data_IF_105664690282
#
_entry.id   IF_105664690282
#
_cell.length_a   1.000
_cell.length_b   1.000
_cell.length_c   1.000
_cell.angle_alpha   90.00
_cell.angle_beta   90.00
_cell.angle_gamma   90.00
#
_symmetry.space_group_name_H-M   'P 1'
#
loop_
_entity.id
_entity.type
_entity.pdbx_description
1 polymer ?
#
# COMPACT_ATOMS: atom_id res chain seq x y z
N UNK A 1 22.11 11.69 -0.90
CA UNK A 1 21.73 10.51 -1.95
C UNK A 1 20.53 9.75 -1.13
N UNK A 2 19.34 10.09 -1.60
CA UNK A 2 18.37 9.37 -0.94
C UNK A 2 18.72 7.52 -2.06
N UNK A 3 18.67 6.48 -1.47
CA UNK A 3 18.74 4.93 -2.25
C UNK A 3 17.94 4.73 -3.06
N UNK A 4 17.71 4.97 -4.24
CA UNK A 4 16.66 4.52 -5.23
C UNK A 4 16.11 3.18 -5.50
N UNK A 5 16.68 1.72 -4.57
CA UNK A 5 16.74 0.80 -4.79
C UNK A 5 16.27 0.50 -3.42
N UNK A 6 16.30 0.94 -2.11
CA UNK A 6 15.43 0.70 -1.38
C UNK A 6 13.78 0.98 -1.63
N UNK A 7 14.11 2.50 -2.16
CA UNK A 7 12.38 2.92 -2.64
C UNK A 7 11.66 1.72 -3.29
N UNK A 8 12.19 1.22 -4.56
CA UNK A 8 11.57 0.73 -5.14
C UNK A 8 11.44 -0.97 -4.61
N UNK A 9 12.39 -1.24 -3.31
CA UNK A 9 11.78 -2.41 -2.92
C UNK A 9 10.85 -2.52 -1.56
N UNK A 10 10.45 -1.15 -1.26
CA UNK A 10 9.42 -0.69 -0.28
C UNK A 10 8.10 -0.86 -1.25
N UNK A 11 8.00 -0.22 -2.19
CA UNK A 11 6.65 -0.21 -3.42
C UNK A 11 6.74 -1.68 -3.92
N UNK A 12 7.63 -2.31 -3.97
CA UNK A 12 6.96 -4.10 -4.47
C UNK A 12 6.76 -4.15 -3.54
N UNK A 13 6.86 -4.45 -2.25
CA UNK A 13 6.67 -5.17 -0.82
C UNK A 13 5.00 -4.64 -0.34
N UNK A 14 4.85 -3.67 -0.52
CA UNK A 14 3.71 -3.08 -0.57
C UNK A 14 2.44 -4.13 -1.30
N UNK A 15 3.26 -3.84 -2.52
CA UNK A 15 2.19 -4.36 -3.40
C UNK A 15 2.10 -5.67 -3.74
N UNK A 16 2.71 -6.65 -3.24
CA UNK A 16 3.46 -8.20 -3.38
C UNK A 16 2.18 -8.92 -3.80
N UNK A 17 1.83 -9.19 -4.94
CA UNK A 17 0.57 -9.75 -5.47
C UNK A 17 0.53 -11.10 -4.98
N UNK A 18 1.51 -11.83 -4.65
CA UNK A 18 1.47 -13.53 -4.05
C UNK A 18 0.84 -13.11 -2.22
N UNK A 19 1.30 -12.12 -2.02
CA UNK A 19 0.25 -11.99 -0.39
C UNK A 19 -0.93 -11.52 -0.70
N UNK A 20 -1.41 -10.99 -1.43
CA UNK A 20 -3.19 -10.21 -2.02
C UNK A 20 -3.64 -11.64 -2.10
N UNK A 21 -3.05 -13.26 -3.25
CA UNK A 21 -3.85 -14.10 -3.37
C UNK A 21 -3.68 -15.40 -2.22
N UNK A 22 -2.90 -14.93 -1.11
CA UNK A 22 -2.88 -15.75 0.22
C UNK A 22 -4.24 -15.19 0.84
N UNK A 23 -4.08 -13.83 0.80
CA UNK A 23 -4.67 -13.19 1.95
C UNK A 23 -6.39 -13.67 1.44
N UNK A 24 -6.80 -13.55 -0.08
CA UNK A 24 -7.72 -13.53 -1.22
C UNK A 24 -8.32 -15.18 -0.90
N UNK A 25 -7.40 -16.41 -0.81
CA UNK A 25 -7.58 -17.32 -0.22
C UNK A 25 -8.54 -17.97 0.95
N UNK A 26 -7.55 -17.41 2.06
CA UNK A 26 -7.91 -17.75 3.73
C UNK A 26 -9.05 -16.80 3.87
N UNK A 27 -9.17 -16.34 3.29
CA UNK A 27 -10.80 -15.11 3.53
C UNK A 27 -11.98 -15.99 2.62
N UNK A 28 -11.96 -16.05 1.70
CA UNK A 28 -12.67 -17.49 1.00
C UNK A 28 -13.09 -18.68 1.60
N UNK A 29 -12.14 -19.31 1.83
CA UNK A 29 -12.30 -20.62 2.99
C UNK A 29 -12.59 -20.10 3.88
N UNK A 30 -12.56 -18.67 4.60
CA UNK A 30 -13.41 -18.36 6.04
C UNK A 30 -15.03 -18.14 5.45
N UNK A 31 -15.15 -17.81 4.31
CA UNK A 31 -16.14 -17.87 4.26
C UNK A 31 -17.24 -18.49 3.83
N UNK A 32 -16.95 -19.78 3.11
CA UNK A 32 -17.24 -20.83 3.26
C UNK A 32 -17.42 -21.47 4.29
N UNK A 33 -16.74 -21.50 5.52
CA UNK A 33 -17.29 -22.21 6.62
C UNK A 33 -18.20 -21.57 7.38
N UNK A 34 -18.30 -20.38 7.01
CA UNK A 34 -19.01 -19.55 8.21
C UNK A 34 -20.57 -19.36 7.41
N UNK A 35 -20.95 -20.07 6.12
CA UNK A 35 -22.11 -19.81 5.10
C UNK A 35 -22.03 -18.68 4.88
N UNK A 36 -21.54 -17.74 4.40
CA UNK A 36 -20.86 -16.52 3.50
C UNK A 36 -20.57 -16.13 2.16
N UNK A 37 -21.24 -15.72 1.65
CA UNK A 37 -21.16 -15.78 -0.27
C UNK A 37 -19.36 -15.26 -0.27
N UNK A 38 -18.83 -16.11 -0.66
CA UNK A 38 -17.60 -16.01 -0.65
C UNK A 38 -16.73 -14.93 -1.79
N UNK A 39 -17.83 -14.85 -3.11
CA UNK A 39 -17.71 -14.30 -3.71
C UNK A 39 -17.97 -12.08 -3.28
N UNK A 40 -18.60 -12.64 -2.14
CA UNK A 40 -18.61 -11.01 -1.91
C UNK A 40 -17.63 -10.61 -0.64
N UNK A 41 -17.17 -11.85 0.17
CA UNK A 41 -15.89 -11.22 1.09
C UNK A 41 -14.63 -10.97 -0.41
N UNK A 42 -14.52 -12.01 -0.92
CA UNK A 42 -13.23 -11.74 -2.02
C UNK A 42 -13.23 -9.98 -2.57
N UNK A 43 -14.61 -9.80 -3.16
CA UNK A 43 -14.55 -8.52 -3.77
C UNK A 43 -14.28 -7.93 -2.31
N UNK A 44 -14.82 -7.36 -1.49
CA UNK A 44 -14.53 -6.44 -0.52
C UNK A 44 -13.35 -6.45 -0.37
N UNK A 45 -12.40 -7.58 0.45
CA UNK A 45 -10.77 -7.39 0.46
C UNK A 45 -10.29 -7.08 -0.60
N UNK A 46 -10.73 -7.20 -1.99
CA UNK A 46 -9.90 -6.70 -3.13
C UNK A 46 -10.08 -5.08 -3.20
N UNK A 47 -11.03 -4.96 -3.04
CA UNK A 47 -11.30 -3.61 -3.01
C UNK A 47 -10.99 -2.70 -1.78
N UNK A 48 -10.67 -3.33 -0.35
CA UNK A 48 -9.90 -2.86 0.98
C UNK A 48 -8.37 -2.97 0.53
N UNK A 49 -7.96 -3.72 0.15
CA UNK A 49 -6.65 -3.90 -0.28
C UNK A 49 -5.88 -2.62 -1.24
N UNK A 50 -6.23 -2.66 -2.20
CA UNK A 50 -6.16 -1.72 -3.26
C UNK A 50 -6.40 -0.21 -2.69
N UNK A 51 -7.58 0.13 -1.69
CA UNK A 51 -7.41 1.48 -1.09
C UNK A 51 -6.19 1.78 -0.12
N UNK A 52 -5.83 0.68 0.57
CA UNK A 52 -5.20 0.81 1.56
C UNK A 52 -3.01 0.45 0.67
N UNK A 53 -3.56 -0.04 -0.23
CA UNK A 53 -2.10 -0.16 -1.05
C UNK A 53 -1.81 1.61 -1.34
N UNK A 54 -2.86 1.91 -2.22
CA UNK A 54 -3.27 3.17 -2.62
C UNK A 54 -2.54 4.37 -1.56
N UNK A 55 -3.14 4.18 -0.67
CA UNK A 55 -3.07 4.95 0.78
C UNK A 55 -1.76 4.77 1.30
N UNK A 56 -0.68 4.01 1.72
CA UNK A 56 0.67 3.90 1.41
C UNK A 56 1.61 3.99 0.35
N UNK A 57 0.90 3.87 -0.73
CA UNK A 57 2.15 4.47 -1.93
C UNK A 57 1.65 6.38 -1.50
N UNK A 58 0.30 6.63 -1.32
CA UNK A 58 0.51 7.96 -1.36
C UNK A 58 1.13 8.81 -0.06
N UNK A 59 1.20 8.03 1.37
CA UNK A 59 1.71 7.91 2.08
C UNK A 59 3.61 8.09 2.11
N UNK A 60 4.03 7.47 1.56
CA UNK A 60 5.47 6.96 1.26
C UNK A 60 5.59 8.26 0.10
N UNK A 61 4.98 8.70 -0.79
CA UNK A 61 5.17 9.99 -2.04
C UNK A 61 5.22 10.95 -1.20
N UNK A 62 4.34 11.17 -0.02
CA UNK A 62 3.67 12.65 1.03
C UNK A 62 5.35 12.61 2.08
N UNK A 63 6.07 11.50 1.99
CA UNK A 63 6.91 11.80 2.79
C UNK A 63 7.97 12.23 2.14
N UNK A 64 8.05 12.44 0.89
CA UNK A 64 9.29 13.46 0.25
C UNK A 64 8.74 14.73 -0.34
N UNK A 65 7.93 15.50 0.67
CA UNK A 65 7.99 17.12 0.56
C UNK A 65 9.67 17.61 1.04
N UNK A 66 10.54 18.55 0.18
CA UNK A 66 11.43 18.50 0.71
C UNK A 66 11.54 19.89 1.83
N UNK A 67 12.20 19.56 2.80
CA UNK A 67 12.69 20.22 3.58
C UNK A 67 13.98 20.87 3.43
N UNK A 68 13.61 21.85 2.54
CA UNK A 68 14.88 22.84 2.06
C UNK A 68 13.69 24.37 0.73
N UNK A 69 13.05 24.51 0.92
CA UNK A 69 12.83 25.89 0.83
C UNK A 69 12.80 27.01 1.56
N UNK A 70 13.68 27.29 2.54
CA UNK A 70 13.78 27.83 3.02
C UNK A 70 15.07 28.34 3.93
N UNK A 71 16.02 28.73 3.01
CA UNK A 71 17.08 29.67 3.43
C UNK A 71 18.32 30.59 2.13
N UNK A 72 17.10 31.69 1.35
CA UNK A 72 17.75 32.51 0.61
C UNK A 72 17.03 33.82 1.12
N UNK A 73 17.08 33.88 2.32
CA UNK A 73 16.55 35.48 2.61
C UNK A 73 17.73 36.17 4.39
N UNK A 74 18.76 36.20 4.12
CA UNK A 74 19.66 37.33 4.82
C UNK A 74 20.32 37.86 3.43
N UNK A 75 20.09 38.89 2.79
CA UNK A 75 20.40 40.37 3.85
C UNK A 75 21.50 40.91 3.37
N UNK A 76 22.28 41.17 2.49
CA UNK A 76 22.27 42.53 1.94
C UNK A 76 23.38 43.09 3.46
#
# INVERSE_FOLDING_TARGET
MLDLTRLKHDEQAVRSPDRVEQVIARVRDRAAELGVEPDVVERTYRALITALTDLQMTVLLAGKQPEGASKDLHGR
#
